data_IF_426361053028
#
_entry.id   IF_426361053028
#
_cell.length_a   1.000
_cell.length_b   1.000
_cell.length_c   1.000
_cell.angle_alpha   90.00
_cell.angle_beta   90.00
_cell.angle_gamma   90.00
#
_symmetry.space_group_name_H-M   'P 1'
#
loop_
_entity.id
_entity.type
_entity.pdbx_description
1 polymer ?
#
# COMPACT_ATOMS: atom_id res chain seq x y z
N UNK A 1 12.50 1.22 23.47
CA UNK A 1 12.51 2.19 22.37
C UNK A 1 10.79 1.37 21.87
N UNK A 2 9.82 1.71 22.16
CA UNK A 2 8.57 0.66 21.08
C UNK A 2 8.44 1.18 19.59
N UNK A 3 8.64 0.19 18.97
CA UNK A 3 8.23 0.32 17.54
C UNK A 3 7.07 -0.01 17.02
N UNK A 4 6.87 0.43 16.17
CA UNK A 4 5.20 0.10 14.99
C UNK A 4 5.19 -1.63 15.32
N UNK A 5 3.84 -2.37 16.05
CA UNK A 5 3.73 -3.68 15.84
C UNK A 5 2.98 -3.93 14.86
N UNK A 6 3.83 -5.41 14.22
CA UNK A 6 3.01 -6.12 12.99
C UNK A 6 1.73 -6.12 13.26
N UNK A 7 1.07 -5.81 14.37
CA UNK A 7 -0.29 -6.16 14.26
C UNK A 7 -1.24 -4.94 14.09
N UNK A 8 -0.26 -3.09 14.09
CA UNK A 8 -0.64 -1.76 13.86
C UNK A 8 -0.63 -1.99 11.95
N UNK A 9 0.93 -2.68 11.31
CA UNK A 9 0.61 -2.57 10.25
C UNK A 9 0.19 -3.03 9.14
N UNK A 10 -0.50 -4.78 9.92
CA UNK A 10 -1.26 -5.67 9.35
C UNK A 10 -3.04 -5.29 9.69
N UNK A 11 -3.26 -4.10 10.22
CA UNK A 11 -4.29 -3.60 10.38
C UNK A 11 -5.02 -1.98 9.20
N UNK A 12 -3.28 -1.56 8.95
CA UNK A 12 -3.19 -0.11 8.31
C UNK A 12 -3.26 -1.22 7.17
N UNK A 13 -2.58 -1.91 6.45
CA UNK A 13 -2.70 -3.14 5.06
C UNK A 13 -4.23 -3.19 4.63
N UNK A 14 -4.84 -3.72 5.57
CA UNK A 14 -5.86 -4.03 5.24
C UNK A 14 -7.24 -2.77 5.59
N UNK A 15 -7.10 -1.55 5.73
CA UNK A 15 -7.19 -0.42 5.75
C UNK A 15 -7.43 0.44 3.98
N UNK A 16 -5.84 -0.01 4.08
CA UNK A 16 -5.13 -0.12 2.39
C UNK A 16 -5.86 -0.59 1.07
N UNK A 17 -6.27 -1.88 1.35
CA UNK A 17 -6.39 -2.58 0.76
C UNK A 17 -8.07 -2.69 0.40
N UNK A 18 -8.39 -2.27 1.53
CA UNK A 18 -10.38 -2.14 1.36
C UNK A 18 -10.67 -0.60 0.57
N UNK A 19 -9.68 0.62 0.53
CA UNK A 19 -9.90 1.67 -0.35
C UNK A 19 -9.52 1.06 -1.74
N UNK A 20 -8.51 0.28 -1.86
CA UNK A 20 -8.32 0.11 -2.80
C UNK A 20 -9.33 -0.43 -3.75
N UNK A 21 -9.55 -1.51 -3.00
CA UNK A 21 -10.89 -2.27 -3.55
C UNK A 21 -12.25 -1.51 -3.99
N UNK A 22 -12.16 -0.80 -2.96
CA UNK A 22 -13.54 0.28 -3.37
C UNK A 22 -13.53 1.64 -4.35
N UNK A 23 -12.50 1.51 -4.64
CA UNK A 23 -11.60 2.72 -5.85
C UNK A 23 -12.60 4.05 -4.82
N UNK A 24 -12.16 3.91 -3.09
CA UNK A 24 -11.97 5.06 -2.27
C UNK A 24 -11.15 6.09 -2.57
N UNK A 25 -10.98 7.14 -3.50
CA UNK A 25 -9.32 7.90 -3.58
C UNK A 25 -9.12 8.74 -2.43
N UNK A 26 -10.48 9.15 -1.97
CA UNK A 26 -9.61 10.01 -0.60
C UNK A 26 -9.13 9.10 0.54
N UNK A 27 -9.61 7.93 0.83
CA UNK A 27 -9.47 6.69 1.10
C UNK A 27 -7.81 6.52 1.18
N UNK A 28 -7.78 5.76 -0.06
CA UNK A 28 -6.11 5.62 -0.73
C UNK A 28 -5.35 6.99 -0.12
N UNK A 29 -5.89 8.58 -0.68
CA UNK A 29 -4.73 9.61 -0.24
C UNK A 29 -4.42 9.37 0.88
N UNK A 30 -5.26 9.19 2.24
CA UNK A 30 -4.85 9.36 3.34
C UNK A 30 -4.20 8.01 4.11
N UNK A 31 -4.20 6.95 3.14
CA UNK A 31 -2.81 6.05 3.49
C UNK A 31 -1.71 6.66 3.28
N UNK A 32 -1.18 7.70 2.82
CA UNK A 32 0.33 8.02 2.26
C UNK A 32 0.66 9.24 3.14
N UNK A 33 1.94 9.13 3.63
CA UNK A 33 2.79 10.43 4.25
C UNK A 33 3.37 10.97 3.28
N UNK A 34 2.62 12.61 3.13
CA UNK A 34 3.46 13.24 2.18
C UNK A 34 4.17 14.34 2.41
N UNK A 35 5.15 14.63 1.77
CA UNK A 35 5.08 14.37 0.52
C UNK A 35 5.73 12.84 0.62
N UNK A 36 5.70 12.09 -0.27
CA UNK A 36 5.94 10.61 -1.11
C UNK A 36 6.86 10.54 -2.03
N UNK A 37 7.54 9.27 -2.26
CA UNK A 37 8.09 9.02 -3.56
C UNK A 37 7.93 7.25 -3.79
N UNK A 38 7.47 7.26 -4.90
CA UNK A 38 7.42 6.24 -5.87
C UNK A 38 8.68 5.43 -6.41
N UNK A 39 9.52 4.43 -5.96
CA UNK A 39 10.23 3.98 -6.83
C UNK A 39 10.28 3.03 -7.01
N UNK A 40 10.42 2.52 -8.87
CA UNK A 40 10.96 1.28 -9.24
C UNK A 40 11.95 1.44 -10.11
N UNK A 41 12.44 0.21 -11.25
CA UNK A 41 13.33 0.24 -11.80
C UNK A 41 13.65 1.46 -12.80
N UNK A 42 12.85 2.22 -12.99
CA UNK A 42 13.17 3.06 -13.90
C UNK A 42 13.73 4.43 -13.48
N UNK A 43 13.33 4.99 -12.35
CA UNK A 43 13.48 6.07 -11.90
C UNK A 43 12.66 6.41 -10.43
N UNK A 44 12.05 7.24 -9.93
CA UNK A 44 11.68 7.60 -8.90
C UNK A 44 10.55 9.13 -9.18
N UNK A 45 9.50 8.66 -8.91
CA UNK A 45 8.19 9.92 -8.94
C UNK A 45 8.28 10.47 -7.81
N UNK A 46 8.11 12.06 -7.34
CA UNK A 46 7.56 12.57 -5.82
C UNK A 46 5.69 12.91 -6.25
N UNK A 47 5.65 12.04 -4.93
CA UNK A 47 4.18 12.60 -4.96
C UNK A 47 4.04 13.90 -4.15
N UNK A 48 3.75 14.86 -4.18
CA UNK A 48 3.49 15.96 -3.24
C UNK A 48 2.51 16.15 -2.25
N UNK A 49 1.03 16.08 -3.04
CA UNK A 49 0.01 16.40 -2.25
C UNK A 49 -1.13 14.95 -2.71
N UNK A 50 -2.31 14.70 -1.92
CA UNK A 50 -3.63 14.00 -2.17
C UNK A 50 -3.95 13.76 -3.31
N UNK A 51 -3.89 14.77 -4.14
CA UNK A 51 -4.74 15.19 -5.63
C UNK A 51 -3.73 14.27 -6.43
N UNK A 52 -2.42 14.05 -6.39
CA UNK A 52 -1.39 13.46 -7.09
C UNK A 52 -1.56 11.62 -6.82
N UNK A 53 -2.16 11.42 -5.48
CA UNK A 53 -2.22 10.27 -5.05
C UNK A 53 -3.58 9.64 -5.86
N UNK A 54 -4.59 10.47 -5.38
CA UNK A 54 -5.90 10.13 -6.07
C UNK A 54 -5.87 10.45 -7.53
N UNK A 55 -4.93 11.06 -8.13
CA UNK A 55 -4.67 11.20 -10.07
C UNK A 55 -4.65 9.79 -10.37
N UNK A 56 -3.24 9.35 -9.56
CA UNK A 56 -2.57 7.90 -9.81
C UNK A 56 -3.39 6.52 -9.79
N UNK A 57 -4.49 6.90 -8.80
CA UNK A 57 -5.38 5.77 -8.96
C UNK A 57 -6.18 5.97 -9.22
N UNK A 58 -6.91 6.61 -9.66
CA UNK A 58 -7.91 7.12 -10.72
C UNK A 58 -8.49 5.78 -12.27
N UNK A 59 -9.84 5.34 -11.63
CA UNK A 59 -10.33 4.04 -12.73
C UNK A 59 -9.28 2.50 -12.31
N UNK A 60 -8.17 2.72 -11.19
CA UNK A 60 -7.92 1.01 -11.22
C UNK A 60 -8.78 0.13 -10.76
N UNK A 61 -9.54 0.89 -9.74
CA UNK A 61 -10.90 -0.18 -8.99
C UNK A 61 -11.89 -1.00 -10.20
N UNK A 62 -12.02 0.01 -11.57
CA UNK A 62 -12.72 -0.28 -12.33
C UNK A 62 -11.65 -0.89 -12.96
N UNK A 63 -10.43 -0.74 -13.72
CA UNK A 63 -9.55 -1.97 -14.10
C UNK A 63 -9.65 -3.30 -13.27
N UNK A 64 -9.68 -3.28 -12.26
CA UNK A 64 -9.41 -4.76 -12.29
C UNK A 64 -10.81 -5.16 -11.51
N UNK A 65 -12.02 -5.19 -11.85
CA UNK A 65 -13.17 -5.25 -11.71
C UNK A 65 -13.06 -5.88 -13.33
N UNK A 66 -12.99 -5.07 -14.33
CA UNK A 66 -12.66 -5.41 -15.99
C UNK A 66 -11.61 -6.65 -15.50
N UNK A 67 -11.19 -7.07 -14.86
CA UNK A 67 -10.03 -8.75 -15.13
C UNK A 67 -11.07 -9.61 -14.17
N UNK A 68 -12.09 -9.19 -13.87
CA UNK A 68 -12.73 -10.13 -12.77
C UNK A 68 -11.99 -9.92 -11.15
N UNK A 69 -11.21 -8.94 -11.20
CA UNK A 69 -10.51 -9.25 -9.60
C UNK A 69 -11.37 -8.02 -8.94
N UNK A 70 -12.20 -8.73 -7.73
CA UNK A 70 -13.34 -8.37 -6.60
C UNK A 70 -12.44 -8.25 -5.32
N UNK A 71 -11.78 -8.65 -4.82
CA UNK A 71 -10.54 -8.52 -3.61
C UNK A 71 -8.81 -8.29 -3.94
N UNK A 72 -8.68 -7.75 -2.81
CA UNK A 72 -7.50 -7.28 -2.66
C UNK A 72 -6.91 -7.92 -1.23
N UNK A 73 -5.54 -8.69 -1.26
CA UNK A 73 -5.03 -9.08 -0.02
C UNK A 73 -3.97 -8.91 0.58
N UNK A 74 -3.50 -8.19 1.47
CA UNK A 74 -2.16 -7.51 1.51
C UNK A 74 -1.49 -9.11 2.34
N UNK A 75 -0.41 -9.43 2.43
CA UNK A 75 0.20 -10.19 3.23
C UNK A 75 1.52 -9.86 3.35
N UNK A 76 1.61 -9.81 5.00
CA UNK A 76 2.93 -8.93 4.98
C UNK A 76 3.82 -10.01 5.92
N UNK A 77 5.15 -9.85 4.57
CA UNK A 77 6.32 -11.02 4.87
C UNK A 77 6.84 -10.49 5.73
N UNK A 78 7.32 -9.14 5.65
CA UNK A 78 8.57 -8.91 7.30
C UNK A 78 8.30 -7.65 7.48
N UNK A 79 9.06 -7.20 8.46
CA UNK A 79 8.82 -5.79 8.93
C UNK A 79 10.48 -5.88 9.53
N UNK A 80 10.67 -4.78 9.10
CA UNK A 80 11.59 -4.43 9.43
C UNK A 80 12.06 -2.85 10.61
N UNK A 81 12.10 -2.52 11.81
CA UNK A 81 11.88 -1.92 12.55
C UNK A 81 12.97 -0.81 12.77
N UNK A 82 13.24 0.45 11.78
CA UNK A 82 14.16 1.28 11.36
C UNK A 82 14.25 2.27 12.54
N UNK A 83 13.19 3.00 13.57
CA UNK A 83 13.08 3.58 14.71
C UNK A 83 11.99 3.51 15.01
N UNK A 84 11.47 4.36 16.28
CA UNK A 84 10.32 4.40 16.99
C UNK A 84 9.16 4.53 16.13
N UNK A 85 9.33 5.33 15.06
CA UNK A 85 8.64 6.07 14.13
C UNK A 85 8.32 5.19 12.63
N UNK A 86 9.40 4.88 12.60
CA UNK A 86 9.97 4.44 10.83
C UNK A 86 10.44 2.54 11.17
N UNK A 87 9.38 2.21 10.08
CA UNK A 87 9.56 0.32 9.45
C UNK A 87 9.71 0.37 8.21
N UNK A 88 10.24 -1.02 7.94
CA UNK A 88 10.17 -1.33 6.38
C UNK A 88 8.84 -2.50 6.65
N UNK A 89 8.41 -2.59 5.19
CA UNK A 89 7.25 -3.44 4.92
C UNK A 89 7.61 -4.61 3.78
N UNK A 90 7.72 -5.43 4.32
CA UNK A 90 7.77 -6.20 2.38
C UNK A 90 6.15 -7.16 2.42
N UNK A 91 5.60 -6.65 1.91
CA UNK A 91 4.35 -7.31 1.41
C UNK A 91 4.09 -7.56 0.05
N UNK A 92 3.81 -8.73 0.26
CA UNK A 92 2.59 -9.46 -1.48
C UNK A 92 1.27 -9.08 -1.42
N UNK A 93 0.67 -9.17 -2.55
CA UNK A 93 -0.59 -8.22 -3.01
C UNK A 93 -1.27 -9.11 -3.61
N UNK A 94 -2.04 -10.02 -3.41
CA UNK A 94 -2.92 -11.03 -3.86
C UNK A 94 -4.37 -10.59 -4.22
N UNK A 95 -4.69 -10.70 -5.89
CA UNK A 95 -5.69 -9.90 -6.20
C UNK A 95 -6.76 -11.30 -6.86
N UNK A 96 -8.05 -11.26 -6.04
CA UNK A 96 -8.68 -12.24 -6.13
C UNK A 96 -9.80 -12.27 -7.17
N UNK A 97 -10.63 -13.25 -7.53
CA UNK A 97 -11.33 -13.05 -8.27
C UNK A 97 -12.88 -13.49 -6.91
N UNK A 98 -14.07 -13.68 -8.04
CA UNK A 98 -15.40 -13.67 -6.94
C UNK A 98 -15.15 -15.67 -6.23
N UNK A 99 -13.87 -16.23 -6.95
CA UNK A 99 -14.10 -17.31 -5.89
C UNK A 99 -13.20 -17.59 -5.17
N UNK A 100 -12.65 -16.52 -4.77
CA UNK A 100 -11.60 -16.37 -3.64
C UNK A 100 -10.16 -16.76 -4.46
N UNK A 101 -9.75 -17.25 -6.03
CA UNK A 101 -8.66 -17.62 -6.54
C UNK A 101 -7.67 -16.68 -6.61
N UNK A 102 -6.69 -16.36 -6.32
CA UNK A 102 -5.46 -15.60 -6.50
C UNK A 102 -5.40 -15.78 -8.27
N UNK A 103 -5.54 -15.03 -8.74
CA UNK A 103 -5.13 -14.48 -10.85
C UNK A 103 -3.94 -13.96 -10.60
N UNK A 104 -3.51 -12.67 -9.48
CA UNK A 104 -2.00 -12.29 -10.06
C UNK A 104 -1.84 -11.77 -8.25
N UNK A 105 -0.29 -11.57 -8.45
CA UNK A 105 0.13 -10.96 -7.00
C UNK A 105 1.30 -9.97 -7.38
N UNK A 106 1.39 -8.89 -6.94
CA UNK A 106 2.21 -8.54 -6.89
C UNK A 106 3.16 -7.46 -5.50
N UNK A 107 4.23 -7.22 -5.49
CA UNK A 107 5.41 -7.33 -4.38
C UNK A 107 5.58 -5.94 -4.59
N UNK A 108 5.53 -5.46 -3.14
CA UNK A 108 6.40 -3.86 -2.75
C UNK A 108 6.95 -3.90 -1.46
N UNK A 109 8.04 -3.04 -1.63
CA UNK A 109 8.57 -2.34 0.15
C UNK A 109 8.00 -1.32 0.45
N UNK A 110 7.40 -1.02 1.48
CA UNK A 110 7.30 0.11 1.62
C UNK A 110 7.80 0.79 3.16
N UNK A 111 8.31 1.74 3.13
CA UNK A 111 8.73 2.74 4.41
C UNK A 111 7.61 3.14 4.73
N UNK A 112 6.90 2.79 5.94
CA UNK A 112 6.14 3.08 6.61
C UNK A 112 6.37 3.68 7.92
N UNK A 113 6.08 5.19 7.73
CA UNK A 113 5.99 6.50 8.66
C UNK A 113 4.90 6.71 10.24
N UNK A 114 5.34 6.59 11.53
CA UNK A 114 4.04 6.41 12.52
C UNK A 114 4.03 8.22 12.40
N UNK A 115 2.97 9.17 12.42
CA UNK A 115 2.81 10.33 12.57
C UNK A 115 1.66 11.09 14.05
N UNK A 116 1.28 9.88 14.25
CA UNK A 116 0.58 9.39 15.64
C UNK A 116 0.24 8.68 15.88
N UNK A 117 -0.43 8.28 17.14
CA UNK A 117 -0.97 7.33 17.80
C UNK A 117 -2.26 6.33 17.20
N UNK A 118 -1.92 5.23 16.22
CA UNK A 118 -2.86 4.67 15.09
C UNK A 118 -2.38 5.47 13.96
N UNK A 119 -1.62 5.97 13.27
CA UNK A 119 -1.62 6.64 12.70
C UNK A 119 -0.94 6.44 11.53
N UNK A 120 0.00 5.41 10.57
CA UNK A 120 1.02 4.92 9.92
C UNK A 120 0.36 5.50 8.36
N UNK A 121 1.50 6.00 7.65
CA UNK A 121 1.35 6.80 6.19
C UNK A 121 2.77 6.00 5.31
N UNK A 122 2.35 5.72 4.00
CA UNK A 122 3.73 5.46 3.36
C UNK A 122 4.11 6.42 2.84
N UNK A 123 5.47 6.34 3.45
CA UNK A 123 6.30 7.52 2.93
C UNK A 123 7.13 7.05 1.45
N UNK A 124 7.10 6.12 1.06
CA UNK A 124 8.37 5.79 0.26
C UNK A 124 7.49 3.59 -0.51
N UNK A 125 7.19 3.89 -1.57
CA UNK A 125 6.72 2.82 -2.17
C UNK A 125 8.26 2.08 -3.30
N UNK A 126 8.77 0.87 -2.88
CA UNK A 126 9.56 0.32 -3.94
C UNK A 126 8.60 -0.53 -4.61
N UNK A 127 8.61 -0.72 -5.55
CA UNK A 127 7.81 -2.02 -6.89
C UNK A 127 9.18 -2.95 -6.62
N UNK A 128 8.59 -4.12 -6.34
CA UNK A 128 9.53 -5.43 -6.04
C UNK A 128 8.99 -6.58 -6.60
N UNK A 129 7.99 -6.10 -7.60
CA UNK A 129 7.50 -7.68 -8.37
C UNK A 129 8.31 -8.30 -9.17
N UNK A 130 8.70 -9.22 -9.30
CA UNK A 130 8.91 -10.16 -9.99
C UNK A 130 8.79 -9.77 -11.56
N UNK A 131 9.76 -9.78 -12.38
CA UNK A 131 9.18 -9.56 -14.28
C UNK A 131 8.42 -10.61 -14.54
#
# INVERSE_FOLDING_TARGET
>A
MDTIPPSEITAFLDRYAGALAAGDLPGIAACYALPALVVGDTGAIPVAGAAQVEAAFAGAADAYRAKGLVDIRPELRAADPLTATLTMADVRWAYLDEAAQALQHTSYRYLLRRSGPGKLGIQVVVDTTPP
#
